data_IF_385791253177
#
_entry.id   IF_385791253177
#
_cell.length_a   1.000
_cell.length_b   1.000
_cell.length_c   1.000
_cell.angle_alpha   90.00
_cell.angle_beta   90.00
_cell.angle_gamma   90.00
#
_symmetry.space_group_name_H-M   'P 1'
#
loop_
_entity.id
_entity.type
_entity.pdbx_description
1 polymer ?
#
# COMPACT_ATOMS: atom_id res chain seq x y z
N UNK A 1 -7.19 37.58 3.98
CA UNK A 1 -6.97 37.30 4.58
C UNK A 1 -8.03 37.29 5.97
N UNK A 2 -8.60 36.41 6.33
CA UNK A 2 -10.22 36.61 6.67
C UNK A 2 -10.86 35.79 8.06
N UNK A 3 -9.49 35.69 8.59
CA UNK A 3 -9.66 34.31 10.22
C UNK A 3 -10.32 33.20 9.46
N UNK A 4 -10.51 32.41 8.33
CA UNK A 4 -11.44 31.46 8.19
C UNK A 4 -12.58 31.61 7.93
N UNK A 5 -13.01 32.72 7.87
CA UNK A 5 -14.72 32.78 6.84
C UNK A 5 -15.08 32.70 5.89
N UNK A 6 -13.96 32.92 5.04
CA UNK A 6 -14.05 32.00 3.41
C UNK A 6 -12.88 30.79 3.31
N UNK A 7 -13.34 29.98 2.56
CA UNK A 7 -12.39 28.72 2.04
C UNK A 7 -12.47 28.69 0.64
N UNK A 8 -11.12 28.71 -0.02
CA UNK A 8 -11.10 28.22 -1.27
C UNK A 8 -9.95 27.08 -1.46
N UNK A 9 -10.40 25.96 -2.34
CA UNK A 9 -10.23 24.90 -2.90
C UNK A 9 -8.79 25.22 -3.19
N UNK A 10 -7.60 24.92 -3.00
CA UNK A 10 -6.37 24.69 -3.86
C UNK A 10 -5.62 23.91 -4.62
N UNK A 11 -6.37 22.32 -4.58
CA UNK A 11 -5.81 21.07 -4.44
C UNK A 11 -6.78 21.28 -6.43
N UNK A 12 -6.30 20.77 -7.20
CA UNK A 12 -7.04 20.77 -8.57
C UNK A 12 -6.23 19.80 -9.43
N UNK A 13 -6.72 19.80 -10.74
CA UNK A 13 -5.97 18.64 -11.15
C UNK A 13 -4.30 18.93 -11.10
N UNK A 14 -4.31 20.64 -12.53
CA UNK A 14 -3.18 21.10 -12.09
C UNK A 14 -2.50 21.55 -10.80
N UNK A 15 -2.85 21.17 -10.28
CA UNK A 15 -1.91 21.81 -9.20
C UNK A 15 -0.51 20.51 -8.61
N UNK A 16 -0.92 19.56 -9.11
CA UNK A 16 0.28 17.91 -8.78
C UNK A 16 -0.14 17.69 -8.07
N UNK A 17 -1.21 17.90 -6.84
CA UNK A 17 -2.01 16.74 -6.22
C UNK A 17 -2.80 16.36 -6.35
N UNK A 18 -3.11 14.80 -6.05
CA UNK A 18 -3.97 13.96 -6.01
C UNK A 18 -5.62 14.65 -5.95
N UNK A 19 -6.18 14.65 -6.87
CA UNK A 19 -7.39 14.64 -6.31
C UNK A 19 -8.56 13.49 -6.66
N UNK A 20 -9.78 13.58 -6.00
CA UNK A 20 -11.04 12.50 -6.01
C UNK A 20 -11.32 11.71 -4.99
N UNK A 21 -11.64 10.36 -5.63
CA UNK A 21 -12.28 9.45 -4.28
C UNK A 21 -10.99 8.96 -3.82
N UNK A 22 -9.89 8.70 -4.39
CA UNK A 22 -8.74 7.96 -3.92
C UNK A 22 -8.05 8.92 -2.87
N UNK A 23 -8.14 9.84 -2.35
CA UNK A 23 -7.50 10.91 -1.78
C UNK A 23 -7.99 10.77 -0.45
N UNK A 24 -7.38 9.93 0.57
CA UNK A 24 -7.27 9.65 1.80
C UNK A 24 -7.53 10.82 2.81
N UNK A 25 -6.41 10.54 4.40
CA UNK A 25 -6.10 11.25 5.32
C UNK A 25 -4.80 12.35 4.66
N UNK A 26 -4.95 13.60 4.99
CA UNK A 26 -3.86 14.42 4.40
C UNK A 26 -3.58 15.42 6.14
N UNK A 27 -1.63 15.13 6.03
CA UNK A 27 -0.77 15.76 6.89
C UNK A 27 -0.03 17.02 6.17
N UNK A 28 -0.42 17.97 7.38
CA UNK A 28 0.51 19.53 7.12
C UNK A 28 1.56 19.30 7.33
N UNK A 29 2.31 19.84 7.20
CA UNK A 29 3.49 20.36 7.66
C UNK A 29 4.00 22.02 7.35
N UNK A 30 4.38 22.93 7.97
CA UNK A 30 4.70 24.23 7.21
C UNK A 30 5.74 24.68 7.84
N UNK A 31 6.81 25.18 6.81
CA UNK A 31 8.29 25.83 6.98
C UNK A 31 8.03 27.33 6.99
N UNK A 32 7.44 27.72 5.93
CA UNK A 32 7.50 29.40 6.05
C UNK A 32 6.58 29.52 4.82
N UNK A 33 5.95 30.69 4.68
CA UNK A 33 4.72 31.28 4.17
C UNK A 33 4.86 30.47 2.48
N UNK A 34 5.46 29.84 1.84
CA UNK A 34 5.84 29.40 0.78
C UNK A 34 5.94 27.94 1.12
N UNK A 35 6.59 27.46 1.73
CA UNK A 35 7.04 26.21 1.44
C UNK A 35 6.47 25.31 2.86
N UNK A 36 5.34 24.29 2.06
CA UNK A 36 4.13 23.54 2.79
C UNK A 36 4.93 21.95 2.48
N UNK A 37 4.90 21.01 3.39
CA UNK A 37 4.75 19.72 3.24
C UNK A 37 3.37 19.15 3.28
N UNK A 38 2.86 18.24 2.52
CA UNK A 38 1.97 17.49 3.19
C UNK A 38 2.19 15.81 2.93
N UNK A 39 1.44 15.05 3.76
CA UNK A 39 1.61 13.38 3.77
C UNK A 39 0.72 13.33 3.22
N UNK A 40 0.36 12.45 2.42
CA UNK A 40 -1.04 11.69 1.64
C UNK A 40 -1.30 10.07 2.08
N UNK A 41 -2.40 10.11 2.64
CA UNK A 41 -2.85 8.55 2.57
C UNK A 41 -3.57 8.64 0.99
N UNK A 42 -2.44 8.23 0.27
CA UNK A 42 -3.54 7.40 -1.37
C UNK A 42 -3.92 6.17 -1.35
N UNK A 43 -5.27 6.41 -1.22
CA UNK A 43 -6.15 4.95 -1.77
C UNK A 43 -6.56 4.73 -3.07
N UNK A 44 -5.76 5.28 -3.76
CA UNK A 44 -5.58 4.67 -5.26
C UNK A 44 -5.16 3.57 -5.45
N UNK A 45 -5.32 2.68 -6.06
CA UNK A 45 -4.67 1.49 -6.89
C UNK A 45 -3.26 1.69 -6.98
N UNK A 46 -2.28 0.90 -6.82
CA UNK A 46 -0.81 0.85 -7.51
C UNK A 46 -1.62 0.38 -8.80
N UNK A 47 -0.52 0.99 -9.99
CA UNK A 47 0.02 0.55 -11.34
C UNK A 47 0.73 -0.70 -10.98
N UNK A 48 -0.21 -1.66 -11.64
CA UNK A 48 0.07 -3.19 -11.76
C UNK A 48 1.38 -3.42 -12.54
N UNK A 49 2.45 -3.17 -11.96
CA UNK A 49 3.93 -3.63 -11.69
C UNK A 49 3.87 -5.18 -12.50
N UNK A 50 3.65 -5.46 -13.82
CA UNK A 50 3.47 -6.92 -14.50
C UNK A 50 3.90 -8.19 -13.79
N UNK A 51 3.40 -8.11 -12.44
CA UNK A 51 3.46 -9.24 -11.70
C UNK A 51 2.16 -9.83 -11.49
N UNK A 52 1.18 -9.77 -12.51
CA UNK A 52 0.57 -10.94 -12.84
C UNK A 52 0.64 -11.93 -13.08
N UNK A 53 1.15 -12.65 -11.76
CA UNK A 53 1.95 -14.20 -12.51
C UNK A 53 0.52 -15.03 -12.63
N UNK A 54 0.82 -15.13 -14.51
CA UNK A 54 -0.66 -15.48 -14.88
C UNK A 54 -0.20 -17.01 -14.78
N UNK A 55 1.06 -17.44 -14.11
CA UNK A 55 1.73 -18.75 -13.64
C UNK A 55 1.62 -18.76 -11.93
N UNK A 56 0.32 -19.87 -12.12
CA UNK A 56 0.34 -20.68 -10.78
C UNK A 56 1.52 -21.65 -10.50
N UNK A 57 2.02 -20.96 -8.56
CA UNK A 57 2.67 -22.18 -8.52
C UNK A 57 2.72 -23.29 -9.05
N UNK A 58 4.10 -23.44 -9.16
CA UNK A 58 4.53 -25.33 -9.87
C UNK A 58 4.01 -26.32 -8.69
N UNK A 59 3.68 -26.12 -7.78
CA UNK A 59 2.92 -26.65 -6.85
C UNK A 59 1.72 -27.02 -7.09
N UNK A 60 0.85 -26.33 -8.05
CA UNK A 60 -0.58 -26.03 -8.32
C UNK A 60 -0.53 -26.89 -9.20
N UNK A 61 0.26 -27.13 -10.15
CA UNK A 61 0.24 -27.81 -11.92
C UNK A 61 0.63 -29.02 -11.20
N UNK A 62 0.86 -30.09 -10.12
CA UNK A 62 0.49 -31.13 -10.40
C UNK A 62 -0.89 -32.10 -9.93
N UNK A 63 -0.92 -33.08 -10.75
CA UNK A 63 -1.88 -33.85 -10.06
C UNK A 63 -2.32 -34.07 -8.62
N UNK A 64 -3.27 -34.58 -8.13
CA UNK A 64 -4.10 -33.41 -6.59
C UNK A 64 -3.28 -35.03 -5.91
N UNK A 65 -2.97 -35.87 -6.36
CA UNK A 65 -2.53 -37.31 -5.28
C UNK A 65 -1.02 -36.68 -5.34
N UNK A 66 -0.34 -35.89 -6.17
CA UNK A 66 1.39 -35.65 -5.69
C UNK A 66 1.32 -34.18 -5.26
N UNK A 67 -0.07 -33.44 -4.95
CA UNK A 67 -0.10 -31.89 -4.19
C UNK A 67 0.11 -32.59 -3.09
N UNK A 68 -0.99 -33.68 -2.64
CA UNK A 68 -1.29 -33.99 -1.23
C UNK A 68 -0.05 -34.40 -0.53
N UNK A 69 1.66 -34.92 -1.40
CA UNK A 69 2.43 -34.93 -0.79
C UNK A 69 3.58 -34.43 -0.67
N UNK A 70 3.28 -32.99 -1.18
CA UNK A 70 4.36 -31.95 -0.79
C UNK A 70 3.92 -31.62 0.48
N UNK A 71 5.31 -31.50 1.22
CA UNK A 71 5.36 -31.41 2.61
C UNK A 71 4.95 -29.61 2.64
N UNK A 72 3.69 -29.83 4.09
CA UNK A 72 3.38 -28.40 4.48
C UNK A 72 4.30 -27.40 4.53
N UNK A 73 5.52 -27.26 4.97
CA UNK A 73 6.55 -26.37 5.16
C UNK A 73 7.08 -26.16 4.16
N UNK A 74 6.91 -26.74 3.05
CA UNK A 74 7.33 -26.35 1.23
C UNK A 74 6.43 -25.10 0.88
N UNK A 75 4.91 -26.14 1.12
CA UNK A 75 3.87 -25.43 0.52
C UNK A 75 3.78 -24.22 1.06
N UNK A 76 3.54 -24.01 2.65
CA UNK A 76 3.32 -22.90 3.33
C UNK A 76 4.44 -21.89 3.10
N UNK A 77 5.42 -22.37 2.71
CA UNK A 77 6.35 -21.26 2.47
C UNK A 77 6.58 -20.69 1.00
N UNK A 78 5.87 -21.64 0.20
CA UNK A 78 5.32 -20.47 -1.12
C UNK A 78 4.15 -19.70 -0.99
N UNK A 79 3.36 -20.18 -0.07
CA UNK A 79 1.59 -19.32 -0.24
C UNK A 79 2.24 -18.29 0.55
N UNK A 80 3.07 -18.31 1.58
CA UNK A 80 3.78 -17.17 2.61
C UNK A 80 4.46 -15.94 1.42
N UNK A 81 4.99 -16.57 0.34
CA UNK A 81 5.66 -15.68 -0.72
C UNK A 81 4.77 -14.90 -1.17
N UNK A 82 3.63 -15.62 -1.61
CA UNK A 82 2.56 -14.67 -2.37
C UNK A 82 1.70 -13.92 -1.61
N UNK A 83 1.80 -13.86 -0.28
CA UNK A 83 1.22 -12.82 0.87
C UNK A 83 -0.63 -13.16 1.35
N UNK A 84 -0.35 -14.89 0.93
CA UNK A 84 -1.89 -15.42 1.42
C UNK A 84 -1.80 -15.61 3.16
N UNK A 85 -2.84 -15.55 3.89
CA UNK A 85 -3.17 -15.50 4.94
C UNK A 85 -3.43 -17.02 5.66
N UNK A 86 -3.79 -16.94 6.92
CA UNK A 86 -3.60 -18.29 7.39
C UNK A 86 -4.65 -19.43 6.91
N UNK A 87 -5.67 -18.79 6.43
CA UNK A 87 -7.14 -19.66 5.53
C UNK A 87 -6.27 -20.13 4.27
N UNK A 88 -4.69 -19.82 3.50
CA UNK A 88 -5.01 -20.54 2.56
C UNK A 88 -3.27 -21.45 3.20
N UNK A 89 -3.34 -22.04 4.23
CA UNK A 89 -2.20 -22.69 4.98
C UNK A 89 -2.67 -24.14 3.90
N UNK A 90 -1.56 -24.71 3.92
CA UNK A 90 -1.11 -26.16 3.31
C UNK A 90 -2.00 -27.11 3.77
N UNK A 91 -2.12 -27.01 5.52
CA UNK A 91 -3.15 -27.88 5.66
C UNK A 91 -4.67 -27.59 5.38
N UNK A 92 -5.05 -26.51 5.36
CA UNK A 92 -6.48 -26.23 4.85
C UNK A 92 -6.48 -26.93 3.50
N UNK A 93 -5.67 -25.95 2.55
CA UNK A 93 -5.97 -26.67 1.07
C UNK A 93 -6.05 -28.23 0.91
N UNK A 94 -5.28 -29.01 1.90
CA UNK A 94 -5.08 -30.22 1.88
C UNK A 94 -6.54 -30.60 2.24
N UNK A 95 -6.79 -30.34 3.43
CA UNK A 95 -8.19 -30.40 3.96
C UNK A 95 -9.08 -30.75 3.36
N UNK A 96 -9.18 -29.37 2.32
CA UNK A 96 -10.30 -29.19 1.38
C UNK A 96 -10.34 -30.09 0.23
N UNK A 97 -9.12 -30.69 -0.13
CA UNK A 97 -9.14 -31.44 -1.14
C UNK A 97 -9.49 -32.59 -0.54
N UNK A 98 -8.87 -33.62 0.35
CA UNK A 98 -9.16 -34.61 1.11
C UNK A 98 -10.87 -35.06 1.22
N UNK A 99 -11.71 -34.14 1.66
CA UNK A 99 -13.36 -34.17 2.11
C UNK A 99 -13.72 -33.52 0.81
N UNK A 100 -13.40 -33.38 -0.43
CA UNK A 100 -13.99 -33.34 -1.76
C UNK A 100 -14.67 -32.25 -1.46
N UNK A 101 -14.19 -31.24 -0.38
CA UNK A 101 -15.08 -29.50 -0.65
C UNK A 101 -14.68 -28.94 -1.88
N UNK A 102 -13.06 -29.60 -2.62
CA UNK A 102 -12.71 -28.58 -3.55
C UNK A 102 -11.83 -29.93 -4.64
N UNK A 103 -11.84 -29.94 -5.64
CA UNK A 103 -11.03 -30.72 -6.70
C UNK A 103 -9.78 -29.98 -6.90
N UNK A 104 -8.84 -30.57 -6.68
CA UNK A 104 -7.15 -30.02 -6.62
C UNK A 104 -7.26 -28.92 -8.01
N UNK A 105 -7.70 -29.32 -8.94
CA UNK A 105 -7.80 -27.83 -9.88
C UNK A 105 -8.27 -26.48 -9.53
N UNK A 106 -9.42 -26.84 -9.27
CA UNK A 106 -10.36 -25.81 -8.85
C UNK A 106 -9.80 -25.19 -7.35
N UNK A 107 -8.81 -25.65 -6.31
CA UNK A 107 -8.14 -25.31 -4.92
C UNK A 107 -6.87 -24.36 -5.62
N UNK A 108 -6.42 -24.56 -6.93
CA UNK A 108 -5.31 -23.87 -7.45
C UNK A 108 -6.02 -22.69 -8.10
N UNK A 109 -7.35 -22.35 -8.54
CA UNK A 109 -8.38 -21.47 -9.13
C UNK A 109 -7.95 -20.58 -8.00
N UNK A 110 -9.40 -20.55 -6.45
CA UNK A 110 -9.22 -20.64 -6.01
C UNK A 110 -7.71 -19.64 -4.76
N UNK A 111 -7.00 -20.15 -4.74
CA UNK A 111 -5.50 -19.77 -4.96
C UNK A 111 -5.05 -18.52 -5.25
N UNK A 112 -5.12 -18.93 -6.91
CA UNK A 112 -4.90 -17.70 -8.13
C UNK A 112 -5.72 -16.60 -7.53
N UNK A 113 -6.84 -16.60 -7.99
CA UNK A 113 -7.76 -15.33 -7.05
C UNK A 113 -7.61 -14.97 -5.96
N UNK A 114 -7.32 -15.54 -5.00
CA UNK A 114 -7.08 -15.06 -3.86
C UNK A 114 -5.45 -13.99 -4.19
N UNK A 115 -4.06 -14.50 -4.97
CA UNK A 115 -3.54 -13.82 -5.04
C UNK A 115 -3.75 -12.50 -6.04
N UNK A 116 -4.34 -12.97 -6.88
CA UNK A 116 -5.16 -11.74 -7.98
C UNK A 116 -5.45 -10.49 -7.06
N UNK A 117 -6.81 -11.44 -6.05
CA UNK A 117 -7.11 -9.92 -5.25
C UNK A 117 -6.20 -9.15 -4.10
N UNK A 118 -5.08 -9.86 -3.80
CA UNK A 118 -4.14 -9.19 -3.12
C UNK A 118 -3.70 -8.39 -3.57
N UNK A 119 -3.38 -8.57 -5.26
CA UNK A 119 -2.32 -7.41 -6.10
C UNK A 119 -3.40 -6.57 -6.08
N UNK A 120 -4.81 -6.75 -6.55
CA UNK A 120 -5.61 -5.63 -6.56
C UNK A 120 -6.10 -4.89 -5.68
N UNK A 121 -6.04 -5.23 -4.66
CA UNK A 121 -6.43 -4.03 -2.97
C UNK A 121 -5.08 -3.53 -2.94
N UNK A 122 -3.72 -3.23 -3.20
CA UNK A 122 -2.87 -2.66 -3.02
C UNK A 122 -2.83 -1.52 -3.42
N UNK A 123 -2.73 -0.29 -2.14
CA UNK A 123 -2.85 1.10 -2.74
C UNK A 123 -1.92 1.74 -2.70
N UNK A 124 -1.66 2.79 -3.26
CA UNK A 124 -0.52 3.28 -3.01
C UNK A 124 -0.16 3.93 -1.95
N UNK A 125 -0.38 3.88 -0.89
CA UNK A 125 0.10 4.02 0.70
C UNK A 125 0.15 5.69 0.72
N UNK A 126 1.57 5.97 1.17
CA UNK A 126 1.94 6.91 1.66
C UNK A 126 2.73 7.45 0.90
N UNK A 127 2.28 8.98 0.79
CA UNK A 127 3.38 9.80 -0.52
C UNK A 127 3.39 11.43 0.60
N UNK A 128 4.60 11.79 -0.19
CA UNK A 128 4.90 13.30 0.64
C UNK A 128 5.13 14.18 -0.54
N UNK A 129 4.54 15.38 -0.69
CA UNK A 129 4.48 16.38 -1.61
C UNK A 129 5.32 17.75 -0.47
N UNK A 130 5.58 18.54 -2.07
CA UNK A 130 6.56 19.71 -1.21
C UNK A 130 5.56 20.73 -2.03
N UNK A 131 5.55 22.05 -1.55
CA UNK A 131 4.91 22.85 -2.15
C UNK A 131 5.77 23.93 -1.76
N UNK A 132 6.22 25.06 -3.14
CA UNK A 132 7.43 26.31 -2.71
C UNK A 132 6.51 27.33 -3.40
N UNK A 133 4.78 27.59 -2.82
CA UNK A 133 4.29 28.54 -3.38
C UNK A 133 3.25 28.77 -2.84
N UNK A 134 2.99 28.41 -1.28
CA UNK A 134 2.07 28.21 -0.46
C UNK A 134 1.02 27.69 -0.74
N UNK A 135 1.17 26.37 -1.12
CA UNK A 135 0.23 25.19 -1.17
C UNK A 135 -0.55 25.48 -3.00
N UNK A 136 -0.21 26.59 -3.45
CA UNK A 136 -0.85 26.01 -5.09
C UNK A 136 -0.29 25.40 -5.85
N UNK A 137 0.83 24.92 -5.73
CA UNK A 137 1.54 23.59 -7.00
C UNK A 137 1.89 22.77 -5.93
N UNK A 138 2.12 21.57 -6.45
CA UNK A 138 2.69 20.34 -5.29
C UNK A 138 3.56 19.74 -6.45
N UNK A 139 4.48 18.93 -5.98
CA UNK A 139 5.30 17.86 -6.35
C UNK A 139 5.37 16.99 -5.48
N UNK A 140 5.66 15.85 -5.59
CA UNK A 140 5.50 14.35 -5.17
C UNK A 140 7.53 14.52 -5.08
N UNK A 141 7.85 14.41 -3.87
CA UNK A 141 8.97 14.76 -3.23
C UNK A 141 9.91 13.27 -3.10
N UNK A 142 9.78 12.43 -3.39
CA UNK A 142 10.40 11.11 -3.64
C UNK A 142 9.43 9.68 -5.15
N UNK A 143 10.66 9.14 -5.26
CA UNK A 143 9.99 8.04 -6.21
C UNK A 143 9.31 6.93 -5.76
N UNK A 144 8.37 6.13 -6.01
CA UNK A 144 7.69 5.16 -5.40
C UNK A 144 6.51 5.42 -4.51
N UNK A 145 6.42 4.55 -3.79
CA UNK A 145 5.85 4.49 -2.10
C UNK A 145 6.53 4.47 -1.16
N UNK A 146 6.21 5.03 0.10
CA UNK A 146 5.93 4.76 1.07
C UNK A 146 5.38 3.39 2.05
N UNK A 147 6.00 2.28 1.94
CA UNK A 147 5.37 1.30 2.53
C UNK A 147 4.96 1.60 3.85
N UNK A 148 4.00 0.66 4.50
CA UNK A 148 4.01 0.19 5.82
C UNK A 148 3.43 1.45 6.78
N UNK A 149 3.31 2.75 5.98
CA UNK A 149 3.27 4.00 7.34
C UNK A 149 1.77 3.87 7.62
N UNK A 150 0.55 3.92 6.66
CA UNK A 150 -0.79 3.88 6.91
C UNK A 150 -0.97 2.62 7.08
N UNK A 151 -1.01 2.13 8.51
CA UNK A 151 -2.11 0.78 9.01
C UNK A 151 -2.89 1.30 9.89
N UNK A 152 -3.81 0.53 10.17
CA UNK A 152 -4.81 0.64 10.93
C UNK A 152 -5.17 1.44 12.08
N UNK A 153 -4.17 1.39 13.12
CA UNK A 153 -3.89 2.99 13.99
C UNK A 153 -3.29 4.01 13.54
N UNK A 154 -2.64 3.88 12.69
CA UNK A 154 -1.47 4.90 12.19
C UNK A 154 -1.94 5.95 11.12
N UNK A 155 -3.45 5.25 10.27
CA UNK A 155 -4.33 6.35 9.49
C UNK A 155 -4.93 7.59 10.96
N UNK A 156 -5.25 7.12 12.08
CA UNK A 156 -5.40 7.91 12.71
C UNK A 156 -4.83 9.71 13.75
N UNK A 157 -3.33 8.67 13.51
CA UNK A 157 -2.37 9.40 14.39
C UNK A 157 -1.21 9.53 13.99
N UNK A 158 -0.70 9.48 12.35
CA UNK A 158 -0.09 10.20 11.75
C UNK A 158 0.40 11.57 11.23
N UNK A 159 1.29 12.32 11.49
CA UNK A 159 2.05 13.45 11.56
C UNK A 159 3.10 13.48 10.75
N UNK A 160 3.26 14.57 9.80
CA UNK A 160 4.50 15.02 8.98
C UNK A 160 4.69 16.38 9.85
N UNK A 161 5.74 16.24 9.92
CA UNK A 161 7.16 17.94 10.93
C UNK A 161 8.37 17.42 10.10
N UNK A 162 8.25 19.14 9.98
CA UNK A 162 9.67 19.31 9.21
C UNK A 162 10.61 20.38 10.46
N UNK A 163 11.96 20.11 9.80
CA UNK A 163 13.00 20.54 11.15
C UNK A 163 12.76 22.27 10.87
N UNK A 164 12.50 22.97 11.88
CA UNK A 164 12.93 24.45 11.87
C UNK A 164 14.47 24.92 10.80
N UNK A 165 14.63 24.37 11.48
CA UNK A 165 16.75 24.38 11.42
C UNK A 165 16.83 24.00 9.91
N UNK A 166 16.08 23.01 8.98
CA UNK A 166 16.58 22.28 8.04
C UNK A 166 15.00 21.88 6.87
N UNK A 167 14.60 22.75 5.80
CA UNK A 167 13.93 22.99 5.13
C UNK A 167 13.38 21.31 4.47
N UNK A 168 14.55 20.59 4.14
CA UNK A 168 14.55 19.81 3.62
C UNK A 168 14.50 18.03 4.73
N UNK A 169 14.52 18.59 6.01
CA UNK A 169 14.60 17.58 7.06
C UNK A 169 13.17 17.34 7.43
N UNK A 170 12.66 16.26 6.90
CA UNK A 170 11.29 15.63 7.65
C UNK A 170 11.24 14.58 8.31
N UNK A 171 9.77 14.32 9.04
CA UNK A 171 9.95 13.49 10.20
C UNK A 171 8.32 12.85 10.25
N UNK A 172 8.04 11.89 9.20
CA UNK A 172 7.33 11.62 9.25
C UNK A 172 6.68 10.25 10.70
N UNK A 173 5.83 10.45 11.02
CA UNK A 173 5.34 9.13 12.46
C UNK A 173 4.01 9.22 12.58
N UNK A 174 3.94 7.43 12.74
CA UNK A 174 2.81 7.25 12.57
C UNK A 174 2.40 6.35 13.91
N UNK A 175 2.62 4.66 13.42
CA UNK A 175 2.90 3.70 14.61
C UNK A 175 4.32 3.40 14.65
N UNK A 176 4.98 3.74 13.41
CA UNK A 176 6.55 4.28 13.25
C UNK A 176 6.98 5.62 13.17
N UNK A 177 8.42 5.54 13.29
CA UNK A 177 8.89 7.43 13.03
C UNK A 177 9.48 7.00 11.85
N UNK A 178 9.60 8.03 10.22
CA UNK A 178 10.29 7.34 9.42
C UNK A 178 11.17 9.23 9.16
N UNK A 179 12.33 9.45 9.11
CA UNK A 179 12.86 10.41 8.61
C UNK A 179 13.39 10.13 7.38
N UNK A 180 13.65 11.12 6.85
CA UNK A 180 13.61 11.54 5.29
C UNK A 180 15.48 10.73 5.15
N UNK A 181 16.43 10.63 4.46
CA UNK A 181 17.58 10.46 3.85
C UNK A 181 17.54 12.19 3.33
N UNK A 182 18.17 12.81 4.34
CA UNK A 182 19.09 14.18 3.57
C UNK A 182 19.63 13.45 1.79
N UNK A 183 18.87 13.94 0.95
CA UNK A 183 19.82 14.04 -0.14
C UNK A 183 20.78 15.20 -0.62
#
# INVERSE_FOLDING_TARGET
>A
EDAGLTWKLFTTAESGFPVGEGVGRIGLAVYDDATVYAVLDNQFKRPLESKKSNSLPIAFSVPGDEFLKIPNKSLNSILKNYGLTEKFRAENIKHWIQNGYLQPNEAAKVVLEAINSLAEKEVIGAEVYKSSNGGKNWTKTHPGFIDDFFYSYGYNISVITVDSNAVNKLYLSAVNIIKNNEI
#
